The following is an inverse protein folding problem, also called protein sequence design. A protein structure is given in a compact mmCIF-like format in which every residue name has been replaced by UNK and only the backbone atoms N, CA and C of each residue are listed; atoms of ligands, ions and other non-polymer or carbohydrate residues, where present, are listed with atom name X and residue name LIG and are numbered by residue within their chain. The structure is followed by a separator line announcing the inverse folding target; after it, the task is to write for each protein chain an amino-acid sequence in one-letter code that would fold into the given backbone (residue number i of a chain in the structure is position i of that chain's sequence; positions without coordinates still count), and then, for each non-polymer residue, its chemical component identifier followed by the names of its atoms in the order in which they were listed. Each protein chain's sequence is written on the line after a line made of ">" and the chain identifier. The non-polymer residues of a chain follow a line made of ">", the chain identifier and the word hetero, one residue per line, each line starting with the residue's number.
data_IF_585348197638
#
_entry.id   IF_585348197638
#
_cell.length_a   1.000
_cell.length_b   1.000
_cell.length_c   1.000
_cell.angle_alpha   90.00
_cell.angle_beta   90.00
_cell.angle_gamma   90.00
#
_symmetry.space_group_name_H-M   'P 1'
#
loop_
_entity.id
_entity.type
_entity.pdbx_description
1 polymer ?
#
# COMPACT_ATOMS: atom_id res chain seq x y z
N UNK A 1 37.80 3.15 47.18
CA UNK A 1 37.22 3.15 45.78
C UNK A 1 35.88 3.61 46.16
N UNK A 2 36.06 4.68 45.02
CA UNK A 2 34.35 5.20 45.25
C UNK A 2 33.25 4.65 44.24
N UNK A 3 32.84 3.29 44.60
CA UNK A 3 31.69 2.01 43.66
C UNK A 3 31.09 2.87 43.01
N UNK A 4 30.36 4.11 43.98
CA UNK A 4 28.98 5.34 42.87
C UNK A 4 29.61 5.56 41.66
N UNK A 5 31.12 6.16 41.41
CA UNK A 5 31.39 6.56 40.50
C UNK A 5 31.93 5.53 39.64
N UNK A 6 32.11 4.38 39.77
CA UNK A 6 32.44 3.54 38.69
C UNK A 6 31.15 2.69 38.48
N UNK A 7 30.27 2.49 38.73
CA UNK A 7 28.53 1.95 38.37
C UNK A 7 27.82 3.23 37.49
N UNK A 8 28.23 4.53 38.10
CA UNK A 8 27.11 5.49 36.68
C UNK A 8 28.28 5.40 35.03
N UNK A 9 29.79 4.92 35.21
CA UNK A 9 30.35 4.87 34.20
C UNK A 9 30.00 4.20 33.54
N UNK A 10 30.21 2.28 34.22
CA UNK A 10 29.50 1.31 33.58
C UNK A 10 27.99 1.73 32.86
N UNK A 11 26.89 2.32 33.40
CA UNK A 11 26.06 2.37 33.13
C UNK A 11 25.54 3.33 32.14
N UNK A 12 26.86 4.38 31.93
CA UNK A 12 26.33 4.80 30.35
C UNK A 12 27.01 4.31 29.21
N UNK A 13 28.06 3.40 29.75
CA UNK A 13 28.67 2.69 28.40
C UNK A 13 27.60 1.92 28.20
N UNK A 14 26.86 1.41 29.03
CA UNK A 14 26.33 0.11 28.86
C UNK A 14 24.34 0.86 28.42
N UNK A 15 23.79 2.03 28.59
CA UNK A 15 23.30 2.62 27.88
C UNK A 15 24.00 2.89 26.18
N UNK A 16 25.11 3.36 26.30
CA UNK A 16 25.80 3.87 24.53
C UNK A 16 25.73 2.86 24.09
N UNK A 17 25.96 1.11 24.93
CA UNK A 17 25.81 0.34 23.94
C UNK A 17 24.84 -0.33 23.24
N UNK A 18 23.80 -0.09 24.08
CA UNK A 18 22.32 -0.36 23.71
C UNK A 18 21.94 0.23 22.86
N UNK A 19 21.70 1.62 22.79
CA UNK A 19 21.32 2.60 21.86
C UNK A 19 21.44 1.68 20.67
N UNK A 20 23.14 1.87 20.11
CA UNK A 20 23.80 1.37 19.17
C UNK A 20 23.07 -0.26 18.55
N UNK A 21 23.12 -0.73 19.39
CA UNK A 21 22.15 -2.11 19.56
C UNK A 21 20.75 -1.99 18.57
N UNK A 22 20.16 -1.10 19.11
CA UNK A 22 18.66 -1.08 19.05
C UNK A 22 19.00 -0.65 17.48
N UNK A 23 19.90 0.85 17.06
CA UNK A 23 19.70 1.27 16.13
C UNK A 23 20.09 -0.12 14.91
N UNK A 24 21.04 -0.54 15.10
CA UNK A 24 21.36 -1.73 13.87
C UNK A 24 20.06 -2.74 13.94
N UNK A 25 19.67 -3.07 14.81
CA UNK A 25 18.29 -4.03 15.01
C UNK A 25 16.58 -3.28 14.25
N UNK A 26 16.44 -1.57 14.15
CA UNK A 26 15.89 -1.11 13.62
C UNK A 26 16.33 -0.60 11.97
N UNK A 27 17.46 -0.53 12.10
CA UNK A 27 18.11 -0.20 10.72
C UNK A 27 17.56 -0.78 9.08
N UNK A 28 17.12 -2.07 8.80
CA UNK A 28 16.73 -2.36 7.95
C UNK A 28 15.35 -1.79 7.95
N UNK A 29 14.20 -1.67 9.29
CA UNK A 29 13.00 -1.35 8.78
C UNK A 29 12.79 0.42 8.69
N UNK A 30 13.73 0.75 8.73
CA UNK A 30 14.18 2.78 8.38
C UNK A 30 14.65 2.50 7.02
N UNK A 31 15.84 1.64 6.77
CA UNK A 31 16.09 1.84 5.49
C UNK A 31 15.20 1.22 4.20
N UNK A 32 14.80 0.24 4.36
CA UNK A 32 13.37 -0.61 3.35
C UNK A 32 12.33 -0.94 4.40
N UNK A 33 11.16 0.34 4.81
CA UNK A 33 10.14 0.05 4.94
C UNK A 33 9.17 -0.76 4.13
N UNK A 34 8.59 -2.44 4.27
CA UNK A 34 7.75 -2.74 3.59
C UNK A 34 7.02 -2.16 3.19
N UNK A 35 7.05 -1.89 1.77
CA UNK A 35 5.90 -1.65 1.18
C UNK A 35 5.09 -2.25 0.02
N UNK A 36 3.48 -2.77 0.75
CA UNK A 36 2.97 -3.82 -0.34
C UNK A 36 3.19 -3.23 -1.70
N UNK A 37 3.62 -4.12 -2.44
CA UNK A 37 3.39 -4.32 -3.87
C UNK A 37 1.75 -3.83 -4.84
N UNK A 38 2.28 -3.00 -5.42
CA UNK A 38 0.46 -2.33 -6.07
C UNK A 38 0.52 -3.02 -7.35
N UNK A 39 -0.89 -3.31 -7.85
CA UNK A 39 -1.03 -3.49 -9.43
C UNK A 39 -2.00 -2.16 -9.66
N UNK A 40 -1.99 -1.15 -11.02
CA UNK A 40 -2.67 0.13 -11.60
C UNK A 40 -3.29 -1.16 -12.72
N UNK A 41 -4.59 -0.41 -12.96
CA UNK A 41 -4.90 -0.34 -14.34
C UNK A 41 -5.50 0.39 -14.39
N UNK A 42 -6.40 1.25 -15.59
CA UNK A 42 -6.86 1.85 -16.39
C UNK A 42 -8.51 1.46 -16.63
N UNK A 43 -9.31 1.19 -15.80
CA UNK A 43 -10.76 1.32 -16.67
C UNK A 43 -11.08 1.95 -18.65
N UNK A 44 -11.70 1.11 -18.89
CA UNK A 44 -12.36 2.22 -20.39
C UNK A 44 -13.55 2.83 -19.83
N UNK A 45 -13.71 4.00 -19.82
CA UNK A 45 -15.00 5.05 -19.83
C UNK A 45 -16.39 4.51 -20.68
N UNK A 46 -17.06 3.78 -19.85
CA UNK A 46 -18.38 2.95 -19.95
C UNK A 46 -19.11 4.22 -19.62
N UNK A 47 -19.35 5.27 -19.75
CA UNK A 47 -20.15 6.46 -19.10
C UNK A 47 -21.05 6.17 -20.02
N UNK A 48 -20.76 6.40 -21.28
CA UNK A 48 -21.98 6.57 -22.61
C UNK A 48 -23.03 5.34 -22.39
N UNK A 49 -22.67 3.79 -22.10
CA UNK A 49 -23.31 3.09 -21.83
C UNK A 49 -23.95 2.63 -20.44
N UNK A 50 -23.59 3.50 -19.53
CA UNK A 50 -24.29 3.30 -18.23
C UNK A 50 -25.42 4.12 -18.31
N UNK A 51 -25.02 5.47 -19.01
CA UNK A 51 -26.07 6.54 -19.30
C UNK A 51 -27.66 5.97 -20.24
N UNK A 52 -27.44 5.38 -21.11
CA UNK A 52 -28.11 5.02 -22.06
C UNK A 52 -28.70 3.85 -21.30
N UNK A 53 -28.40 2.71 -20.49
CA UNK A 53 -28.73 1.44 -19.18
C UNK A 53 -29.84 2.19 -18.51
N UNK A 54 -29.69 3.46 -18.01
CA UNK A 54 -30.25 4.13 -16.70
C UNK A 54 -31.23 5.11 -17.62
N UNK A 55 -31.49 5.00 -19.17
CA UNK A 55 -32.37 5.88 -19.60
C UNK A 55 -33.59 4.61 -20.03
N UNK A 56 -32.38 3.13 -20.25
CA UNK A 56 -33.36 2.47 -20.70
C UNK A 56 -34.59 1.75 -19.79
N UNK A 57 -33.52 1.67 -18.35
CA UNK A 57 -34.24 1.13 -16.97
C UNK A 57 -35.32 2.22 -16.72
N UNK A 58 -35.19 2.99 -16.93
CA UNK A 58 -36.27 4.14 -16.77
C UNK A 58 -38.02 3.68 -17.71
N UNK A 59 -37.66 2.91 -18.44
CA UNK A 59 -38.62 2.72 -19.74
C UNK A 59 -39.07 1.57 -19.34
N UNK A 60 -38.33 -0.07 -18.84
CA UNK A 60 -38.70 -0.94 -19.09
C UNK A 60 -39.03 -1.65 -17.79
N UNK A 61 -40.30 -2.53 -18.24
CA UNK A 61 -40.55 -3.45 -16.92
C UNK A 61 -39.88 -4.93 -17.48
N UNK A 62 -39.05 -5.61 -16.90
CA UNK A 62 -39.18 -5.98 -15.31
C UNK A 62 -37.97 -4.61 -14.44
N UNK A 63 -37.84 -5.56 -13.41
CA UNK A 63 -36.77 -5.01 -12.56
C UNK A 63 -35.33 -5.13 -13.21
N UNK A 64 -34.79 -3.98 -13.28
CA UNK A 64 -33.16 -3.82 -13.74
C UNK A 64 -32.25 -4.00 -12.00
N UNK A 65 -31.39 -4.76 -12.33
CA UNK A 65 -30.23 -4.52 -10.78
C UNK A 65 -29.28 -4.16 -11.61
N UNK A 66 -28.13 -3.82 -10.56
CA UNK A 66 -26.51 -3.36 -10.75
C UNK A 66 -25.75 -4.84 -10.96
N UNK A 67 -25.10 -5.05 -11.50
CA UNK A 67 -24.21 -6.39 -12.08
C UNK A 67 -22.76 -5.93 -12.03
N UNK A 68 -21.71 -6.47 -11.36
CA UNK A 68 -20.47 -6.35 -11.61
C UNK A 68 -19.54 -7.61 -12.53
N UNK A 69 -19.47 -7.13 -13.70
CA UNK A 69 -19.09 -7.95 -14.18
C UNK A 69 -17.16 -8.03 -14.46
N UNK A 70 -16.85 -9.08 -14.97
CA UNK A 70 -15.46 -9.69 -14.90
C UNK A 70 -15.18 -9.75 -16.53
N UNK A 71 -14.67 -8.96 -17.00
CA UNK A 71 -14.59 -8.82 -18.46
C UNK A 71 -13.09 -9.90 -18.34
N UNK A 72 -12.88 -10.13 -19.81
CA UNK A 72 -11.51 -11.03 -20.19
C UNK A 72 -10.23 -10.51 -19.92
N UNK A 73 -10.25 -9.42 -20.08
CA UNK A 73 -8.58 -8.55 -19.64
C UNK A 73 -8.28 -8.94 -18.22
N UNK A 74 -9.74 -9.27 -16.92
CA UNK A 74 -9.36 -9.24 -16.18
C UNK A 74 -10.01 -7.88 -15.42
N UNK A 75 -10.48 -6.81 -15.70
CA UNK A 75 -11.02 -5.36 -14.99
C UNK A 75 -12.30 -5.97 -14.74
N UNK A 76 -12.78 -5.14 -14.03
CA UNK A 76 -14.31 -5.05 -12.93
C UNK A 76 -14.74 -3.64 -13.18
N UNK A 77 -16.22 -3.98 -13.99
CA UNK A 77 -17.25 -3.42 -14.25
C UNK A 77 -18.26 -3.20 -13.50
N UNK A 78 -19.02 -2.16 -13.15
CA UNK A 78 -20.60 -1.94 -12.56
C UNK A 78 -21.23 -1.46 -13.96
N UNK A 79 -22.40 -2.21 -13.91
CA UNK A 79 -23.15 -2.61 -15.34
C UNK A 79 -24.94 -2.41 -14.83
N UNK A 80 -25.59 -1.67 -15.13
CA UNK A 80 -27.04 -1.59 -14.64
C UNK A 80 -27.64 -2.54 -16.23
N UNK A 81 -28.32 -3.84 -15.68
CA UNK A 81 -29.39 -4.50 -16.51
C UNK A 81 -30.21 -5.40 -15.97
N UNK A 82 -30.99 -5.60 -17.46
CA UNK A 82 -32.62 -6.62 -17.27
C UNK A 82 -31.76 -8.02 -16.61
N UNK A 83 -30.51 -8.48 -17.41
CA UNK A 83 -29.72 -9.59 -16.58
C UNK A 83 -28.35 -9.78 -16.06
N UNK A 84 -27.72 -10.41 -15.82
CA UNK A 84 -25.85 -10.72 -16.00
C UNK A 84 -25.24 -10.77 -17.12
N UNK A 85 -26.39 -10.81 -18.30
CA UNK A 85 -25.71 -11.60 -19.16
C UNK A 85 -26.03 -9.93 -20.38
N UNK A 86 -27.24 -9.19 -20.21
CA UNK A 86 -27.55 -8.39 -20.54
C UNK A 86 -26.77 -7.25 -20.24
N UNK A 87 -25.68 -7.09 -18.91
CA UNK A 87 -25.29 -5.87 -18.34
C UNK A 87 -23.72 -6.45 -19.10
N UNK A 88 -23.20 -7.76 -19.09
CA UNK A 88 -22.38 -7.97 -19.51
C UNK A 88 -21.51 -7.62 -21.04
N UNK A 89 -22.82 -8.30 -21.70
CA UNK A 89 -23.04 -7.28 -23.75
C UNK A 89 -22.87 -6.09 -23.85
N UNK A 90 -23.51 -5.45 -22.68
CA UNK A 90 -23.31 -3.57 -22.68
C UNK A 90 -21.93 -3.51 -22.30
N UNK A 91 -21.19 -4.04 -21.47
CA UNK A 91 -19.89 -3.70 -20.99
C UNK A 91 -19.01 -4.33 -22.12
N UNK A 92 -19.28 -5.14 -22.44
CA UNK A 92 -18.16 -6.00 -23.79
C UNK A 92 -18.58 -4.73 -25.37
N UNK A 93 -19.48 -3.93 -25.46
CA UNK A 93 -19.56 -3.46 -26.33
C UNK A 93 -19.28 -2.03 -26.23
N UNK A 94 -19.18 -1.61 -25.30
CA UNK A 94 -18.78 0.00 -24.44
C UNK A 94 -17.24 -0.28 -24.84
N UNK A 95 -16.68 -1.34 -24.52
CA UNK A 95 -15.13 -1.45 -24.19
C UNK A 95 -14.44 -1.58 -25.47
N UNK A 96 -15.07 -1.39 -26.71
CA UNK A 96 -14.69 -1.02 -27.97
C UNK A 96 -13.97 0.50 -28.18
N UNK A 97 -14.69 1.13 -26.93
CA UNK A 97 -14.41 2.58 -27.06
C UNK A 97 -13.25 3.38 -26.79
N UNK A 98 -12.37 4.16 -27.27
CA UNK A 98 -10.79 4.58 -26.49
C UNK A 98 -10.42 5.17 -25.70
N UNK A 99 -11.50 5.78 -24.73
CA UNK A 99 -11.35 6.50 -23.84
C UNK A 99 -11.18 5.94 -22.57
N UNK A 100 -10.07 6.27 -21.77
CA UNK A 100 -9.64 5.94 -20.13
C UNK A 100 -10.39 6.48 -19.41
N UNK A 101 -10.72 6.28 -18.01
CA UNK A 101 -10.99 6.89 -17.13
C UNK A 101 -9.57 7.64 -16.49
N UNK A 102 -9.72 8.91 -16.08
CA UNK A 102 -8.45 9.20 -15.62
C UNK A 102 -7.75 8.81 -14.95
N UNK A 103 -9.15 8.49 -13.50
CA UNK A 103 -7.85 8.05 -12.07
C UNK A 103 -7.97 6.06 -12.26
N UNK A 104 -6.62 6.00 -12.56
CA UNK A 104 -6.21 4.48 -12.10
C UNK A 104 -6.96 3.69 -10.95
N UNK A 105 -7.44 2.47 -10.73
CA UNK A 105 -7.68 1.44 -10.23
C UNK A 105 -6.49 1.12 -9.54
N UNK A 106 -6.25 0.74 -8.38
CA UNK A 106 -5.06 0.46 -7.37
C UNK A 106 -5.74 -0.89 -6.86
N UNK A 107 -4.83 -1.70 -6.81
CA UNK A 107 -5.35 -3.30 -6.48
C UNK A 107 -3.90 -3.84 -5.70
N UNK A 108 -4.00 -4.06 -4.42
CA UNK A 108 -3.18 -4.44 -3.80
C UNK A 108 -2.56 -5.80 -4.21
N UNK A 109 -1.17 -6.46 -4.37
CA UNK A 109 -0.73 -7.34 -4.44
C UNK A 109 -1.18 -8.35 -3.60
N UNK A 110 -1.77 -10.12 -4.03
CA UNK A 110 -2.12 -10.90 -3.40
C UNK A 110 -4.19 -10.78 -3.24
N UNK A 111 -4.70 -9.76 -3.80
CA UNK A 111 -6.20 -9.94 -3.66
C UNK A 111 -6.47 -10.88 -5.08
N UNK A 112 -8.27 -11.30 -4.65
CA UNK A 112 -8.34 -12.00 -5.36
C UNK A 112 -8.43 -11.06 -6.87
N UNK A 113 -8.37 -9.40 -6.52
CA UNK A 113 -8.79 -8.92 -7.82
C UNK A 113 -7.43 -8.54 -8.61
N UNK A 114 -6.39 -8.81 -8.06
CA UNK A 114 -4.54 -8.94 -8.12
C UNK A 114 -4.60 -10.38 -9.65
N UNK A 115 -5.41 -11.24 -8.99
CA UNK A 115 -5.46 -12.80 -9.46
C UNK A 115 -6.13 -12.60 -10.68
N UNK A 116 -7.19 -11.95 -10.29
CA UNK A 116 -7.80 -12.01 -12.03
C UNK A 116 -7.24 -11.25 -13.14
N UNK A 117 -6.12 -9.86 -12.69
CA UNK A 117 -5.41 -9.37 -13.44
C UNK A 117 -4.55 -10.24 -13.84
N UNK A 118 -4.49 -11.76 -13.18
CA UNK A 118 -2.96 -12.29 -13.74
C UNK A 118 -3.83 -13.54 -14.53
N UNK A 119 -4.83 -13.47 -14.29
CA UNK A 119 -5.07 -14.75 -15.07
C UNK A 119 -5.49 -13.92 -16.80
N UNK A 120 -5.98 -12.95 -16.91
CA UNK A 120 -5.94 -11.89 -18.00
C UNK A 120 -4.64 -11.90 -18.65
N UNK A 121 -4.00 -11.84 -18.19
CA UNK A 121 -2.21 -12.11 -18.88
C UNK A 121 -2.16 -13.89 -19.25
N UNK A 122 -2.24 -14.37 -18.05
CA UNK A 122 -1.97 -16.31 -18.71
C UNK A 122 -2.84 -16.31 -20.05
N UNK A 123 -4.06 -15.41 -19.56
CA UNK A 123 -4.87 -15.67 -20.93
C UNK A 123 -4.53 -14.98 -22.33
N UNK A 124 -3.59 -14.28 -22.54
CA UNK A 124 -2.60 -13.38 -23.38
C UNK A 124 -3.64 -12.36 -23.74
N UNK A 125 -4.69 -12.07 -23.05
CA UNK A 125 -5.53 -10.75 -23.11
C UNK A 125 -4.96 -9.25 -22.60
N UNK A 126 -4.07 -9.30 -21.56
CA UNK A 126 -3.90 -8.25 -20.96
C UNK A 126 -1.91 -8.57 -21.20
N UNK A 127 -1.21 -7.60 -20.68
CA UNK A 127 0.26 -7.65 -20.16
C UNK A 127 0.09 -6.63 -19.51
N UNK A 128 1.36 -7.10 -18.73
CA UNK A 128 2.42 -6.52 -17.58
C UNK A 128 3.37 -5.86 -17.77
N UNK A 129 3.35 -4.24 -17.41
CA UNK A 129 4.20 -3.43 -17.92
C UNK A 129 5.09 -3.08 -16.38
N UNK A 130 6.09 -3.42 -16.11
CA UNK A 130 6.84 -2.74 -15.19
C UNK A 130 7.34 -0.97 -15.38
N UNK A 131 6.96 -0.24 -14.16
CA UNK A 131 6.71 0.82 -14.42
C UNK A 131 7.41 1.22 -13.60
N UNK A 132 9.13 0.79 -13.35
CA UNK A 132 10.10 1.61 -12.81
C UNK A 132 10.17 1.98 -11.51
N UNK A 133 9.14 1.55 -10.81
CA UNK A 133 8.45 2.07 -9.22
C UNK A 133 8.76 0.47 -8.61
N UNK A 134 9.74 0.39 -7.53
CA UNK A 134 9.58 -1.19 -7.27
C UNK A 134 8.40 -1.38 -6.64
N UNK A 135 8.11 -3.23 -6.76
CA UNK A 135 6.64 -3.77 -6.11
C UNK A 135 5.35 -2.93 -6.86
N UNK A 136 5.31 -2.09 -8.19
CA UNK A 136 4.93 -1.37 -9.05
C UNK A 136 4.61 -2.42 -10.60
N UNK A 137 3.14 -2.47 -11.20
CA UNK A 137 3.07 -3.10 -12.01
C UNK A 137 1.58 -2.47 -12.36
N UNK A 138 2.00 -2.12 -14.09
CA UNK A 138 1.05 -1.75 -14.90
C UNK A 138 -0.39 -3.25 -15.66
N UNK A 139 -1.31 -2.90 -15.43
CA UNK A 139 -2.11 -4.20 -16.64
C UNK A 139 -2.63 -2.94 -16.97
N UNK A 140 -2.27 -3.66 -18.47
CA UNK A 140 -2.91 -3.15 -19.82
C UNK A 140 -3.57 -4.41 -20.66
N UNK A 141 -4.56 -3.74 -21.37
CA UNK A 141 -4.87 -4.49 -22.34
C UNK A 141 -3.59 -5.08 -23.74
N UNK A 142 -3.58 -5.80 -24.20
CA UNK A 142 -2.57 -6.14 -24.84
C UNK A 142 -2.75 -5.52 -26.35
N UNK A 143 -4.02 -5.14 -26.79
CA UNK A 143 -3.91 -4.57 -27.93
C UNK A 143 -3.83 -3.35 -28.19
N UNK A 144 -3.34 -2.75 -26.91
CA UNK A 144 -3.67 -1.14 -27.00
C UNK A 144 -2.54 -0.61 -27.46
N UNK A 145 -2.27 0.38 -28.39
CA UNK A 145 -1.73 1.38 -28.69
C UNK A 145 -0.11 1.34 -27.75
N UNK A 146 0.51 1.26 -28.89
CA UNK A 146 2.17 1.57 -27.90
C UNK A 146 2.29 2.79 -27.35
N UNK A 147 1.60 4.20 -27.73
CA UNK A 147 1.60 5.66 -27.69
C UNK A 147 0.75 5.25 -26.16
N UNK A 148 -0.31 4.91 -26.36
CA UNK A 148 -1.51 4.23 -24.69
C UNK A 148 -0.49 3.67 -23.45
N UNK A 149 0.07 2.98 -24.14
CA UNK A 149 0.70 1.77 -22.88
C UNK A 149 2.21 3.24 -22.21
N UNK A 150 2.66 3.96 -22.92
CA UNK A 150 3.61 4.81 -22.94
C UNK A 150 3.03 5.87 -21.86
N UNK A 151 1.99 6.13 -22.15
CA UNK A 151 1.24 7.62 -21.49
C UNK A 151 0.72 6.82 -20.37
N UNK A 152 0.12 5.99 -20.09
CA UNK A 152 -0.37 5.36 -18.88
C UNK A 152 1.02 4.74 -17.66
N UNK A 153 1.88 4.35 -18.46
CA UNK A 153 3.24 4.01 -17.77
C UNK A 153 3.28 4.88 -16.88
N UNK A 154 3.57 6.05 -17.61
CA UNK A 154 4.15 7.75 -17.38
C UNK A 154 3.10 8.22 -16.04
N UNK A 155 1.98 8.16 -16.58
CA UNK A 155 0.75 8.55 -15.28
C UNK A 155 0.94 7.84 -14.29
N UNK A 156 1.07 6.15 -14.17
CA UNK A 156 1.06 5.51 -13.36
C UNK A 156 2.58 5.55 -12.41
N UNK A 157 3.44 5.97 -13.01
CA UNK A 157 5.09 6.21 -12.19
C UNK A 157 4.70 7.64 -11.82
N UNK A 158 4.21 8.31 -12.41
CA UNK A 158 4.33 9.78 -11.59
C UNK A 158 3.43 9.57 -10.31
N UNK A 159 1.70 9.14 -10.35
CA UNK A 159 0.88 8.51 -8.92
C UNK A 159 1.65 7.59 -8.15
N UNK A 160 2.50 6.73 -8.47
CA UNK A 160 2.82 5.99 -7.64
C UNK A 160 4.08 6.12 -6.78
N UNK A 161 4.89 6.93 -7.37
CA UNK A 161 6.30 7.59 -6.64
C UNK A 161 5.79 8.55 -6.01
N UNK A 162 4.92 9.29 -6.00
CA UNK A 162 4.64 10.22 -5.22
C UNK A 162 3.65 9.49 -4.10
N UNK A 163 2.76 8.51 -4.25
CA UNK A 163 2.47 7.61 -3.47
C UNK A 163 3.04 7.05 -2.37
N UNK A 164 4.21 6.50 -3.05
CA UNK A 164 4.87 5.50 -1.89
C UNK A 164 5.60 6.02 -1.45
N UNK A 165 6.29 7.75 -1.87
CA UNK A 165 6.96 8.46 -1.00
C UNK A 165 6.80 8.93 0.24
N UNK A 166 5.10 9.29 0.17
CA UNK A 166 4.21 9.56 1.87
C UNK A 166 4.40 8.21 2.41
N UNK A 167 3.88 6.72 1.81
CA UNK A 167 4.13 5.94 2.78
C UNK A 167 5.25 5.26 3.43
N UNK A 168 6.67 5.69 2.35
CA UNK A 168 7.81 5.54 2.78
C UNK A 168 8.18 6.33 4.31
N UNK A 169 7.61 7.86 3.98
CA UNK A 169 8.14 8.24 4.91
C UNK A 169 7.90 8.37 6.04
N UNK A 170 5.87 7.75 5.70
CA UNK A 170 5.63 7.69 7.57
C UNK A 170 5.76 6.74 8.02
N UNK A 171 6.28 5.67 7.37
CA UNK A 171 6.81 4.06 7.66
C UNK A 171 8.10 4.48 8.47
N UNK A 172 9.23 5.52 7.71
CA UNK A 172 10.10 5.86 8.82
C UNK A 172 9.99 6.55 9.85
N UNK A 173 9.22 7.08 10.12
CA UNK A 173 8.77 8.09 10.77
C UNK A 173 8.40 7.64 12.14
N UNK A 174 7.05 6.38 11.89
CA UNK A 174 7.22 5.81 12.53
C UNK A 174 7.89 4.81 13.43
N UNK A 175 9.07 3.86 12.33
CA UNK A 175 10.53 3.50 12.91
C UNK A 175 11.05 4.17 13.83
N UNK A 176 11.49 4.95 13.06
CA UNK A 176 12.16 5.90 14.03
C UNK A 176 11.48 6.16 15.58
N UNK A 177 10.80 6.94 15.23
CA UNK A 177 9.75 7.02 17.09
C UNK A 177 9.52 5.72 17.82
N UNK A 178 9.65 4.32 17.48
CA UNK A 178 10.06 3.30 18.09
C UNK A 178 10.76 2.45 18.75
N UNK A 179 11.93 2.95 17.47
CA UNK A 179 13.00 2.98 17.82
C UNK A 179 13.90 3.53 18.66
N UNK A 180 13.31 4.92 19.13
CA UNK A 180 13.67 5.93 20.04
C UNK A 180 13.11 5.13 21.39
N UNK A 181 12.10 5.23 21.28
CA UNK A 181 11.18 4.99 22.16
C UNK A 181 12.05 3.24 23.32
N UNK A 182 12.38 2.52 21.98
CA UNK A 182 12.64 1.06 22.39
C UNK A 182 14.43 1.87 23.38
N UNK A 183 15.12 2.35 22.89
CA UNK A 183 16.81 2.93 23.16
C UNK A 183 16.38 3.28 23.88
N UNK A 184 15.55 4.36 24.34
CA UNK A 184 15.67 5.27 25.85
C UNK A 184 15.13 4.68 26.53
N UNK A 185 13.84 3.94 26.22
CA UNK A 185 13.04 3.66 27.90
C UNK A 185 13.79 2.40 29.03
N UNK A 186 14.19 1.39 28.50
CA UNK A 186 14.91 0.96 29.29
C UNK A 186 15.96 1.25 30.00
N UNK A 187 16.93 1.79 29.01
CA UNK A 187 17.92 2.57 30.01
C UNK A 187 17.55 3.65 30.95
N UNK A 188 16.62 4.32 30.70
CA UNK A 188 15.29 5.24 31.91
C UNK A 188 15.26 4.81 32.80
N UNK A 189 14.70 3.11 32.85
CA UNK A 189 13.38 2.56 33.58
C UNK A 189 14.86 2.14 34.50
N UNK A 190 15.96 1.62 34.50
CA UNK A 190 17.52 1.30 34.94
C UNK A 190 17.54 2.57 35.74
N UNK A 191 18.11 3.67 35.27
CA UNK A 191 18.61 4.41 35.98
C UNK A 191 17.57 4.69 37.33
N UNK A 192 16.34 5.20 36.77
CA UNK A 192 15.33 5.52 37.99
C UNK A 192 15.28 3.99 39.08
N UNK A 193 15.03 2.64 38.84
CA UNK A 193 15.40 1.97 39.81
C UNK A 193 16.51 2.06 40.58
N UNK A 194 17.36 2.02 39.61
CA UNK A 194 19.13 2.21 40.49
C UNK A 194 18.65 3.80 41.38
N UNK A 195 18.36 4.69 41.15
CA UNK A 195 18.53 5.74 41.69
C UNK A 195 16.74 5.38 43.06
N UNK A 196 16.15 4.44 43.02
CA UNK A 196 15.47 4.12 44.23
C UNK A 196 15.99 3.45 45.01
N UNK A 197 17.04 2.68 44.84
CA UNK A 197 17.66 1.76 45.29
C UNK A 197 18.42 2.42 46.37
N UNK A 198 19.11 3.38 45.50
CA UNK A 198 20.10 4.43 46.48
C UNK A 198 19.44 5.25 47.85
N UNK A 199 18.47 5.65 47.11
CA UNK A 199 17.71 6.99 48.02
C UNK A 199 16.81 6.03 48.98
N UNK A 200 16.17 4.51 48.98
CA UNK A 200 15.83 3.89 50.22
C UNK A 200 17.22 3.52 50.96
N UNK A 201 18.25 3.01 50.08
CA UNK A 201 19.07 2.40 50.97
C UNK A 201 20.23 3.49 52.18
N UNK A 202 19.82 4.63 51.26
CA UNK A 202 20.31 6.29 52.45
C UNK A 202 19.37 6.67 53.56
N UNK A 203 18.28 6.37 53.11
CA UNK A 203 17.27 6.45 54.33
C UNK A 203 17.75 5.65 55.15
N UNK A 204 17.70 4.64 55.49
CA UNK A 204 18.08 3.70 56.45
C UNK A 204 19.36 3.52 57.04
N UNK A 205 20.64 4.52 56.77
CA UNK A 205 21.70 5.26 57.59
C UNK A 205 20.97 6.06 58.35
N UNK A 206 20.94 5.13 60.32
CA UNK A 206 20.76 5.87 61.12
C UNK A 206 21.91 6.57 61.51
N UNK A 207 21.76 8.21 62.00
CA UNK A 207 22.67 8.84 62.26
C UNK A 207 23.00 8.43 63.35
#
# INVERSE_FOLDING_TARGET
>A
MNISRGLLRLWVVASGLWVIFVAFLSYEGIANPYVPGRAYYFRKDISFARQQAELEKSRAQPAWSNYEINTPDGFTYSMTGSSGDDAAKRVLAAIGTINYVNDPVVVERYTDDYRLLEEGVTRGVSEKIDVSVPDTVLFIGKSEPKDVKTRLAKEVYEGASKARELVVSKKRTEAITGAVELALLPPLVVFVLGYLLLWVGRGFRAR
#
